data_IF_654866271916
#
_entry.id   IF_654866271916
#
_cell.length_a   1.000
_cell.length_b   1.000
_cell.length_c   1.000
_cell.angle_alpha   90.00
_cell.angle_beta   90.00
_cell.angle_gamma   90.00
#
_symmetry.space_group_name_H-M   'P 1'
#
loop_
_entity.id
_entity.type
_entity.pdbx_description
1 polymer ?
#
# COMPACT_ATOMS: atom_id res chain seq x y z
N UNK A 1 -13.68 -18.96 0.06
CA UNK A 1 -13.71 -20.33 -0.03
C UNK A 1 -13.00 -20.87 -0.90
N UNK A 2 -13.30 -20.46 -2.45
CA UNK A 2 -12.57 -21.09 -3.43
C UNK A 2 -11.00 -21.28 -3.28
N UNK A 3 -10.35 -19.61 -3.15
CA UNK A 3 -8.46 -20.13 -2.42
C UNK A 3 -8.55 -20.32 -1.51
N UNK A 4 -9.17 -20.57 -0.58
CA UNK A 4 -8.56 -21.52 0.59
C UNK A 4 -8.84 -22.63 0.21
N UNK A 5 -9.77 -23.31 -0.27
CA UNK A 5 -9.81 -24.81 -0.85
C UNK A 5 -8.58 -25.17 -2.01
N UNK A 6 -8.36 -23.94 -2.49
CA UNK A 6 -7.20 -24.42 -3.28
C UNK A 6 -5.79 -24.52 -2.92
N UNK A 7 -5.81 -23.65 -1.81
CA UNK A 7 -4.51 -23.83 -1.41
C UNK A 7 -4.49 -24.85 0.28
N UNK A 8 -5.37 -24.90 0.24
CA UNK A 8 -5.57 -26.00 1.68
C UNK A 8 -5.66 -25.44 3.08
N UNK A 9 -5.73 -23.98 2.77
CA UNK A 9 -5.87 -23.21 3.97
C UNK A 9 -6.86 -23.33 4.54
N UNK A 10 -7.43 -23.10 6.16
CA UNK A 10 -8.42 -22.70 6.24
C UNK A 10 -9.46 -21.55 6.25
N UNK A 11 -10.90 -21.72 6.15
CA UNK A 11 -11.57 -20.40 5.46
C UNK A 11 -11.80 -19.21 6.69
N UNK A 12 -11.45 -18.87 6.19
CA UNK A 12 -11.27 -16.65 7.28
C UNK A 12 -12.57 -16.43 6.64
N UNK A 13 -13.18 -16.30 7.91
CA UNK A 13 -14.74 -15.40 7.91
C UNK A 13 -14.74 -13.78 7.88
N UNK A 14 -14.30 -13.92 6.52
CA UNK A 14 -14.53 -12.20 5.39
C UNK A 14 -15.85 -11.63 5.28
N UNK A 15 -16.90 -12.70 6.11
CA UNK A 15 -18.13 -12.32 5.24
C UNK A 15 -18.32 -10.94 5.94
N UNK A 16 -18.90 -10.32 5.85
CA UNK A 16 -19.62 -8.98 6.34
C UNK A 16 -20.96 -7.87 5.66
N UNK A 17 -21.54 -7.31 6.26
CA UNK A 17 -22.56 -6.43 5.46
C UNK A 17 -22.43 -5.16 6.24
N UNK A 18 -23.02 -4.07 5.46
CA UNK A 18 -23.08 -3.13 6.39
C UNK A 18 -24.45 -2.64 6.96
N UNK A 19 -25.66 -3.31 7.15
CA UNK A 19 -26.40 -3.56 7.67
C UNK A 19 -27.68 -4.46 7.72
N UNK A 20 -28.06 -4.72 8.82
CA UNK A 20 -29.07 -6.04 8.98
C UNK A 20 -30.10 -6.42 7.68
N UNK A 21 -29.84 -5.13 6.85
CA UNK A 21 -30.80 -5.10 5.89
C UNK A 21 -29.93 -6.10 4.16
N UNK A 22 -28.78 -6.19 4.19
CA UNK A 22 -27.81 -6.39 3.52
C UNK A 22 -27.55 -7.95 3.22
N UNK A 23 -27.26 -8.69 2.15
CA UNK A 23 -27.02 -10.50 2.37
C UNK A 23 -24.91 -10.17 3.00
N UNK A 24 -24.57 -11.03 3.73
CA UNK A 24 -23.04 -10.77 4.01
C UNK A 24 -22.33 -11.05 2.88
N UNK A 25 -21.24 -10.47 2.24
CA UNK A 25 -20.43 -10.93 1.33
C UNK A 25 -18.89 -10.33 1.78
N UNK A 26 -17.81 -10.92 0.84
CA UNK A 26 -16.31 -11.16 1.12
C UNK A 26 -16.08 -9.94 0.99
N UNK A 27 -15.59 -8.87 2.36
CA UNK A 27 -15.44 -7.77 2.19
C UNK A 27 -13.99 -7.77 2.88
N UNK A 28 -13.25 -6.84 2.87
CA UNK A 28 -11.42 -6.03 3.48
C UNK A 28 -11.99 -6.29 4.81
N UNK A 29 -11.22 -5.86 6.08
CA UNK A 29 -10.99 -5.95 7.25
C UNK A 29 -9.69 -4.91 7.33
N UNK A 30 -9.03 -5.51 8.35
CA UNK A 30 -8.03 -5.11 8.86
C UNK A 30 -6.72 -5.37 7.32
N UNK A 31 -6.00 -5.04 6.77
CA UNK A 31 -5.09 -5.25 6.22
C UNK A 31 -4.06 -4.80 5.81
N UNK A 32 -2.73 -5.25 6.73
CA UNK A 32 -1.37 -4.80 6.88
C UNK A 32 -0.70 -5.60 6.32
N UNK A 33 0.40 -5.17 6.21
CA UNK A 33 2.39 -5.73 6.30
C UNK A 33 2.88 -5.67 7.83
N UNK A 34 2.89 -7.10 8.00
CA UNK A 34 4.00 -6.86 9.07
C UNK A 34 5.24 -6.47 9.20
N UNK A 35 5.42 -5.64 10.54
CA UNK A 35 7.15 -5.22 10.15
C UNK A 35 8.38 -6.00 10.53
N UNK A 36 9.29 -5.13 9.33
CA UNK A 36 10.41 -6.19 9.01
C UNK A 36 11.37 -5.58 9.89
N UNK A 37 12.48 -5.72 10.07
CA UNK A 37 13.82 -5.38 10.97
C UNK A 37 14.57 -4.73 10.71
N UNK A 38 14.57 -3.28 9.40
CA UNK A 38 15.20 -2.71 8.93
C UNK A 38 15.19 -1.35 9.41
N UNK A 39 15.89 -0.70 9.72
CA UNK A 39 15.39 0.95 10.02
C UNK A 39 15.16 1.39 8.96
N UNK A 40 14.41 3.00 8.70
CA UNK A 40 14.02 3.47 7.52
C UNK A 40 15.46 4.37 6.82
N UNK A 41 16.20 4.43 7.68
CA UNK A 41 17.69 5.44 7.68
C UNK A 41 18.55 4.58 7.38
N UNK A 42 18.81 2.77 7.57
CA UNK A 42 19.16 1.94 6.83
C UNK A 42 18.48 1.99 5.76
N UNK A 43 17.44 1.75 5.45
CA UNK A 43 16.81 1.64 3.63
C UNK A 43 17.19 3.03 3.21
N UNK A 44 16.97 4.44 3.80
CA UNK A 44 17.72 4.97 2.69
C UNK A 44 18.96 5.26 2.50
N UNK A 45 19.87 4.66 3.41
CA UNK A 45 21.31 4.57 2.58
C UNK A 45 21.70 3.83 1.54
N UNK A 46 21.32 2.62 1.47
CA UNK A 46 21.35 1.59 0.63
C UNK A 46 20.96 2.36 -0.88
N UNK A 47 19.91 3.03 -0.60
CA UNK A 47 19.79 3.92 -2.59
C UNK A 47 20.27 4.97 -2.71
N UNK A 48 21.56 4.43 -3.79
CA UNK A 48 22.45 5.83 -4.71
C UNK A 48 21.07 6.63 -5.20
N UNK A 49 19.98 6.69 -6.07
CA UNK A 49 19.11 7.22 -6.39
C UNK A 49 17.46 7.00 -6.35
N UNK A 50 16.96 7.77 -5.50
CA UNK A 50 15.36 7.13 -5.58
C UNK A 50 14.59 8.47 -5.09
N UNK A 51 13.51 8.16 -4.87
CA UNK A 51 12.17 8.63 -4.10
C UNK A 51 12.02 8.34 -2.79
N UNK A 52 11.72 9.16 -1.45
CA UNK A 52 11.20 8.92 -0.35
C UNK A 52 9.72 9.80 -0.26
N UNK A 53 8.92 8.95 -0.64
CA UNK A 53 7.55 9.29 -0.42
C UNK A 53 7.16 9.25 1.30
N UNK A 54 6.58 10.14 1.47
CA UNK A 54 6.01 10.46 3.11
C UNK A 54 4.76 10.61 2.71
N UNK A 55 4.16 11.25 2.23
CA UNK A 55 2.64 11.24 2.14
C UNK A 55 2.13 11.20 0.84
N UNK A 56 0.24 10.83 0.46
CA UNK A 56 0.05 10.61 -0.80
C UNK A 56 -1.31 11.36 -0.41
N UNK A 57 -1.69 11.83 -1.32
CA UNK A 57 -3.23 13.03 -1.29
C UNK A 57 -4.52 11.99 -1.55
N UNK A 58 -4.50 11.22 -3.01
CA UNK A 58 -4.97 11.08 -3.16
C UNK A 58 -4.19 9.40 -4.54
N UNK A 59 -5.65 8.53 -4.65
CA UNK A 59 -4.98 7.47 -6.02
C UNK A 59 -6.35 6.64 -6.49
N UNK A 60 -5.84 6.01 -7.41
CA UNK A 60 -6.85 5.29 -7.72
C UNK A 60 -6.37 3.45 -8.19
N UNK A 61 -7.03 2.63 -8.19
CA UNK A 61 -6.45 1.09 -8.09
C UNK A 61 -7.30 0.63 -9.01
N UNK A 62 -7.03 0.20 -10.13
CA UNK A 62 -7.95 -0.79 -11.01
C UNK A 62 -8.00 -2.27 -10.43
N UNK A 63 -9.34 -2.25 -9.82
CA UNK A 63 -9.80 -3.18 -8.86
C UNK A 63 -9.49 -4.58 -10.43
N UNK A 64 -8.77 -6.17 -10.47
CA UNK A 64 -8.52 -6.92 -11.09
C UNK A 64 -7.50 -6.81 -11.50
N UNK A 65 -6.51 -5.71 -12.75
CA UNK A 65 -6.04 -5.96 -13.39
C UNK A 65 -4.71 -5.55 -12.15
N UNK A 66 -4.71 -4.88 -10.94
CA UNK A 66 -4.03 -4.09 -10.06
C UNK A 66 -3.11 -3.23 -10.52
N UNK A 67 -3.14 -2.32 -11.34
CA UNK A 67 -2.96 -1.01 -12.03
C UNK A 67 -3.18 0.09 -10.86
N UNK A 68 -2.20 0.56 -10.76
CA UNK A 68 -2.22 2.25 -9.57
C UNK A 68 -1.37 3.00 -9.98
N UNK A 69 -2.01 4.30 -9.90
CA UNK A 69 -1.78 5.83 -9.70
C UNK A 69 -1.84 6.31 -8.29
N UNK A 70 -0.69 6.70 -7.26
CA UNK A 70 -0.92 7.18 -6.56
C UNK A 70 -0.31 9.07 -6.66
N UNK A 71 -0.62 10.00 -6.18
CA UNK A 71 -0.16 11.20 -5.87
C UNK A 71 0.67 11.46 -4.91
N UNK A 72 1.98 11.81 -5.03
CA UNK A 72 3.07 12.15 -3.74
C UNK A 72 2.72 13.27 -3.13
N UNK A 73 2.16 13.67 -2.32
CA UNK A 73 2.24 15.28 -1.48
C UNK A 73 3.18 15.35 -0.96
N UNK A 74 4.08 14.77 -0.38
CA UNK A 74 5.45 15.43 0.19
C UNK A 74 6.11 13.83 0.30
N UNK A 75 7.69 14.48 -0.18
CA UNK A 75 8.80 13.55 -0.45
C UNK A 75 9.82 14.23 -0.84
N UNK A 76 10.73 13.45 -0.72
CA UNK A 76 12.36 14.10 -1.06
C UNK A 76 13.05 13.29 -2.16
N UNK A 77 14.17 13.92 -2.80
CA UNK A 77 14.75 13.12 -3.49
C UNK A 77 15.89 12.05 -2.98
N UNK A 78 16.28 11.08 -3.03
CA UNK A 78 17.43 10.55 -2.04
C UNK A 78 18.62 10.15 -3.62
N UNK A 79 19.57 10.60 -2.89
CA UNK A 79 20.59 11.01 -3.89
C UNK A 79 21.82 10.05 -2.64
N UNK A 80 22.48 9.17 -3.24
CA UNK A 80 24.03 8.82 -2.60
C UNK A 80 23.07 7.78 -1.25
N UNK A 81 22.67 7.64 -0.89
CA UNK A 81 22.15 7.43 0.49
C UNK A 81 21.75 8.73 1.54
N UNK A 82 20.90 9.27 0.90
CA UNK A 82 20.43 10.48 1.63
C UNK A 82 19.56 11.40 0.79
N UNK A 83 18.54 11.69 1.37
CA UNK A 83 17.36 12.64 1.66
C UNK A 83 17.96 13.99 1.21
N UNK A 84 17.81 14.25 -0.25
CA UNK A 84 18.08 15.29 -0.56
C UNK A 84 17.27 17.22 -0.54
N UNK A 85 16.32 17.26 -2.05
CA UNK A 85 15.64 18.25 -2.52
C UNK A 85 13.87 17.39 -2.21
N UNK A 86 13.51 18.17 -1.45
CA UNK A 86 12.02 17.99 -1.42
C UNK A 86 11.29 18.19 -2.89
N UNK A 87 10.06 17.21 -2.85
CA UNK A 87 9.48 17.00 -3.98
C UNK A 87 8.23 16.60 -3.78
N UNK A 88 6.99 17.38 -4.85
CA UNK A 88 6.02 17.26 -4.37
C UNK A 88 5.26 17.03 -6.18
N UNK A 89 4.26 16.84 -6.27
CA UNK A 89 3.26 16.77 -7.56
C UNK A 89 3.83 15.96 -8.09
N UNK A 90 4.31 14.86 -7.72
CA UNK A 90 4.65 13.55 -8.59
C UNK A 90 3.62 12.37 -8.51
N UNK A 91 3.64 11.45 -9.81
CA UNK A 91 2.87 9.93 -9.59
C UNK A 91 3.88 9.20 -9.37
N UNK A 92 3.70 7.96 -8.58
CA UNK A 92 3.79 6.82 -8.23
C UNK A 92 2.79 5.82 -9.22
N UNK A 93 3.44 5.32 -9.60
CA UNK A 93 2.80 4.24 -11.19
C UNK A 93 3.24 2.77 -11.08
N UNK A 94 2.32 1.82 -11.00
CA UNK A 94 2.84 0.86 -10.91
C UNK A 94 1.27 -0.42 -10.76
N UNK A 95 2.11 -1.86 -10.66
CA UNK A 95 1.09 -2.21 -10.69
C UNK A 95 0.81 -3.39 -9.55
N UNK A 96 -0.04 -3.36 -8.47
CA UNK A 96 0.26 -4.24 -6.95
C UNK A 96 0.78 -5.37 -6.96
N UNK A 97 0.47 -6.77 -7.46
CA UNK A 97 1.29 -7.90 -7.80
C UNK A 97 2.48 -7.87 -8.27
N UNK A 98 3.53 -6.60 -9.38
CA UNK A 98 5.13 -6.62 -9.43
C UNK A 98 5.28 -5.57 -8.49
N UNK A 99 4.58 -4.35 -7.72
CA UNK A 99 5.14 -3.68 -6.84
C UNK A 99 5.62 -5.04 -5.34
N UNK A 100 4.35 -5.31 -5.40
CA UNK A 100 4.77 -6.03 -3.75
C UNK A 100 6.01 -7.31 -4.17
N UNK A 101 6.16 -8.01 -5.27
CA UNK A 101 7.53 -8.99 -5.52
C UNK A 101 8.63 -7.65 -5.94
N UNK A 102 8.70 -6.53 -6.09
CA UNK A 102 9.84 -5.81 -6.11
C UNK A 102 9.84 -5.24 -4.66
N UNK A 103 9.50 -5.35 -3.69
CA UNK A 103 10.00 -4.99 -2.08
C UNK A 103 11.07 -5.67 -1.65
N UNK A 104 12.00 -4.72 -1.46
CA UNK A 104 13.40 -5.68 -1.32
C UNK A 104 14.16 -5.56 0.34
N UNK A 105 13.62 -4.71 1.25
CA UNK A 105 13.48 -4.18 2.33
C UNK A 105 12.16 -3.88 2.76
N UNK A 106 11.77 -4.28 4.30
CA UNK A 106 10.38 -3.94 5.16
C UNK A 106 11.19 -3.29 6.75
N UNK A 107 10.48 -2.18 6.43
CA UNK A 107 10.94 -1.14 7.77
C UNK A 107 10.30 -1.91 9.18
N UNK A 108 10.96 -1.81 10.38
CA UNK A 108 10.28 -1.81 11.84
C UNK A 108 9.37 -0.88 12.59
N UNK A 109 9.08 0.27 11.64
CA UNK A 109 8.64 1.52 11.91
C UNK A 109 7.16 0.98 11.07
N UNK A 110 6.32 0.06 11.78
CA UNK A 110 5.20 -0.10 11.97
C UNK A 110 3.82 0.27 12.02
N UNK A 111 2.92 1.23 11.19
CA UNK A 111 2.15 2.15 12.37
C UNK A 111 0.59 1.22 11.70
N UNK A 112 -0.74 1.78 12.08
CA UNK A 112 -1.70 1.12 11.75
C UNK A 112 -2.32 2.65 11.54
N UNK A 113 -2.97 2.58 10.32
CA UNK A 113 -3.92 3.90 10.01
C UNK A 113 -5.23 3.99 11.06
N UNK A 114 -5.65 4.95 11.16
CA UNK A 114 -6.50 4.92 12.19
C UNK A 114 -8.19 4.95 11.49
N UNK A 115 -8.45 4.03 10.88
CA UNK A 115 -9.77 3.59 10.05
C UNK A 115 -10.17 4.84 9.90
N UNK A 116 -10.18 5.68 8.23
CA UNK A 116 -11.07 6.47 7.73
C UNK A 116 -11.43 5.53 6.62
N UNK A 117 -11.39 4.59 6.27
CA UNK A 117 -11.07 4.15 5.05
C UNK A 117 -12.68 3.38 4.69
N UNK A 118 -13.16 3.13 3.69
CA UNK A 118 -14.16 2.60 3.36
C UNK A 118 -14.35 1.49 2.19
N UNK A 119 -14.74 0.43 2.50
CA UNK A 119 -14.59 -0.61 1.18
C UNK A 119 -16.55 -0.41 0.78
N UNK A 120 -15.95 0.16 -0.39
CA UNK A 120 -17.44 -0.08 -1.36
C UNK A 120 -17.17 -1.04 -2.02
N UNK A 121 -18.39 -2.25 -1.82
CA UNK A 121 -18.95 -3.40 -3.04
C UNK A 121 -20.38 -3.73 -2.85
N UNK A 122 -20.73 -4.22 -3.84
CA UNK A 122 -22.13 -4.10 -4.11
C UNK A 122 -23.30 -3.13 -3.45
N UNK A 123 -23.21 -1.75 -3.95
CA UNK A 123 -23.87 -0.95 -3.09
C UNK A 123 -23.37 -0.62 -1.55
N UNK A 124 -23.02 -1.58 -0.83
CA UNK A 124 -22.26 -1.53 0.46
C UNK A 124 -21.48 -0.63 0.84
N UNK A 125 -21.43 -0.49 1.73
CA UNK A 125 -20.02 0.03 2.42
C UNK A 125 -19.74 -0.31 3.85
N UNK A 126 -18.72 -0.79 4.14
CA UNK A 126 -18.11 -0.95 5.27
C UNK A 126 -16.59 -0.40 5.78
N UNK A 127 -16.37 0.04 6.99
CA UNK A 127 -15.65 0.77 7.52
C UNK A 127 -14.36 -0.23 7.68
N UNK A 128 -13.68 -0.22 7.33
CA UNK A 128 -12.04 -0.76 6.94
C UNK A 128 -10.57 -0.54 7.77
N UNK A 129 -9.58 -0.52 7.67
CA UNK A 129 -8.50 -0.15 8.05
C UNK A 129 -7.05 -1.02 7.40
N UNK A 130 -6.32 -0.18 7.02
CA UNK A 130 -5.02 -0.90 6.45
C UNK A 130 -3.52 0.30 7.80
N UNK A 131 -2.49 -0.50 7.90
CA UNK A 131 -1.19 -0.52 8.41
C UNK A 131 0.12 -1.19 7.75
N UNK A 132 1.29 -0.54 7.71
CA UNK A 132 2.33 -0.72 6.86
C UNK A 132 3.67 0.36 7.50
N UNK A 133 4.56 -1.07 7.65
CA UNK A 133 5.80 0.12 8.05
C UNK A 133 6.62 0.37 6.46
N UNK A 134 7.36 1.19 6.73
CA UNK A 134 8.42 1.98 5.55
C UNK A 134 8.78 0.61 4.44
N UNK A 135 8.69 0.92 3.14
CA UNK A 135 9.45 -0.61 2.14
C UNK A 135 9.98 0.24 1.28
N UNK A 136 10.71 -0.46 0.91
CA UNK A 136 11.99 -0.29 -0.28
C UNK A 136 11.51 -0.90 -1.18
N UNK A 137 11.18 -0.26 -2.41
CA UNK A 137 10.65 -0.92 -3.38
C UNK A 137 11.66 -0.27 -5.10
N UNK A 138 12.23 -1.58 -4.97
CA UNK A 138 13.54 -1.46 -6.20
C UNK A 138 13.10 -0.71 -7.59
N UNK A 139 11.89 -1.12 -7.75
CA UNK A 139 11.57 -0.33 -8.97
C UNK A 139 9.87 0.06 -9.08
N UNK A 140 9.81 1.45 -9.67
CA UNK A 140 8.35 2.37 -9.94
C UNK A 140 8.88 3.07 -10.88
N UNK A 141 7.32 3.37 -11.84
CA UNK A 141 7.45 4.15 -12.79
C UNK A 141 7.26 5.65 -12.05
N UNK A 142 7.74 6.96 -12.02
CA UNK A 142 7.36 7.79 -11.63
C UNK A 142 7.09 8.64 -12.65
N UNK A 143 5.98 9.44 -12.48
CA UNK A 143 5.47 10.98 -13.44
C UNK A 143 5.35 11.53 -12.65
N UNK A 144 5.88 13.31 -13.35
CA UNK A 144 5.44 14.55 -13.22
C UNK A 144 5.98 15.28 -14.33
N UNK A 145 5.73 16.64 -13.62
CA UNK A 145 6.26 17.59 -15.01
C UNK A 145 7.33 18.38 -14.59
N UNK A 146 8.02 18.26 -15.21
CA UNK A 146 9.74 18.63 -14.85
C UNK A 146 9.61 20.24 -14.95
#
# INVERSE_FOLDING_TARGET
>A
RISAKHYGIPSTGNGRRESFRQMPIPRMRATYMEAGNVTEEEMISTVKKGIYASSFTNGQVQIGAGDFTFFVKDGYLIENGKLTQPIKDINIIGNGPRALADITMVGNNYKMDNGTWTCGKDGQSCPVTCGMPSALVSKLTVGGEN
#
